data_IF_552319003577
#
_entry.id   IF_552319003577
#
_cell.length_a   1.000
_cell.length_b   1.000
_cell.length_c   1.000
_cell.angle_alpha   90.00
_cell.angle_beta   90.00
_cell.angle_gamma   90.00
#
_symmetry.space_group_name_H-M   'P 1'
#
loop_
_entity.id
_entity.type
_entity.pdbx_description
1 polymer ?
#
# COMPACT_ATOMS: atom_id res chain seq x y z
N UNK A 1 0.68 -23.72 -3.10
CA UNK A 1 1.40 -23.66 -4.67
C UNK A 1 1.62 -22.29 -4.04
N UNK A 2 3.12 -21.73 -4.37
CA UNK A 2 3.61 -20.30 -4.44
C UNK A 2 3.11 -19.68 -5.39
N UNK A 3 2.59 -18.53 -5.10
CA UNK A 3 1.83 -17.82 -6.40
C UNK A 3 3.59 -16.62 -6.58
N UNK A 4 3.22 -16.68 -8.58
CA UNK A 4 4.58 -16.05 -8.42
C UNK A 4 4.66 -14.58 -8.26
N UNK A 5 5.76 -14.04 -8.14
CA UNK A 5 5.71 -12.58 -7.22
C UNK A 5 5.62 -11.61 -8.37
N UNK A 6 5.30 -10.11 -9.04
CA UNK A 6 5.45 -9.22 -10.16
C UNK A 6 6.59 -9.28 -10.71
N UNK A 7 7.55 -9.95 -9.61
CA UNK A 7 9.03 -9.35 -11.01
C UNK A 7 9.29 -11.14 -11.74
N UNK A 8 8.90 -12.40 -11.13
CA UNK A 8 8.62 -13.47 -11.29
C UNK A 8 8.11 -13.50 -13.02
N UNK A 9 6.67 -12.97 -12.95
CA UNK A 9 5.82 -12.89 -14.05
C UNK A 9 6.46 -11.85 -15.00
N UNK A 10 7.00 -10.65 -14.81
CA UNK A 10 7.51 -10.18 -15.77
C UNK A 10 8.91 -10.53 -16.41
N UNK A 11 9.60 -11.37 -15.69
CA UNK A 11 10.87 -12.03 -16.00
C UNK A 11 10.27 -13.37 -16.67
N UNK A 12 8.89 -13.56 -16.53
CA UNK A 12 8.48 -14.66 -17.21
C UNK A 12 8.15 -14.50 -18.79
N UNK A 13 7.20 -13.22 -18.60
CA UNK A 13 6.59 -12.85 -19.97
C UNK A 13 7.55 -12.83 -20.78
N UNK A 14 8.61 -12.11 -20.36
CA UNK A 14 9.67 -11.76 -21.66
C UNK A 14 10.37 -13.04 -22.08
N UNK A 15 10.53 -13.96 -21.28
CA UNK A 15 11.26 -15.49 -21.65
C UNK A 15 10.34 -15.88 -22.76
N UNK A 16 8.98 -16.02 -22.65
CA UNK A 16 7.66 -16.25 -23.27
C UNK A 16 7.65 -15.57 -24.96
N UNK A 17 7.87 -14.38 -25.09
CA UNK A 17 8.23 -13.12 -26.18
C UNK A 17 9.32 -13.52 -26.92
N UNK A 18 10.35 -13.46 -26.22
CA UNK A 18 11.57 -14.02 -26.91
C UNK A 18 11.52 -14.89 -27.57
N UNK A 19 10.37 -16.27 -27.01
CA UNK A 19 10.62 -17.16 -27.50
C UNK A 19 9.95 -17.58 -28.88
N UNK A 20 8.96 -16.58 -28.31
CA UNK A 20 7.73 -16.79 -29.60
C UNK A 20 8.25 -15.86 -30.50
N UNK A 21 9.26 -15.08 -30.59
CA UNK A 21 9.96 -14.53 -31.66
C UNK A 21 11.10 -15.19 -32.32
N UNK A 22 12.12 -15.83 -31.64
CA UNK A 22 13.33 -16.02 -31.94
C UNK A 22 12.99 -18.31 -31.97
N UNK A 23 12.55 -18.79 -31.47
CA UNK A 23 12.12 -19.82 -31.50
C UNK A 23 12.20 -20.96 -33.20
N UNK A 24 13.05 -21.46 -33.41
CA UNK A 24 13.24 -22.63 -34.56
C UNK A 24 11.72 -23.95 -34.35
N UNK A 25 11.19 -24.04 -35.37
CA UNK A 25 10.61 -25.21 -35.36
C UNK A 25 9.20 -24.81 -34.94
N UNK A 26 8.75 -23.75 -34.36
CA UNK A 26 7.56 -23.29 -33.62
C UNK A 26 6.01 -22.99 -34.95
N UNK A 27 5.00 -23.93 -35.18
CA UNK A 27 4.22 -23.19 -35.50
C UNK A 27 3.87 -21.80 -35.08
N UNK A 28 2.74 -20.99 -36.17
CA UNK A 28 2.33 -19.60 -36.08
C UNK A 28 1.55 -19.28 -35.00
N UNK A 29 0.65 -20.78 -34.64
CA UNK A 29 -0.15 -21.18 -33.13
C UNK A 29 0.41 -21.25 -32.19
N UNK A 30 1.17 -21.90 -31.99
CA UNK A 30 2.43 -21.75 -30.70
C UNK A 30 2.77 -20.98 -30.39
N UNK A 31 3.39 -19.76 -30.92
CA UNK A 31 3.63 -18.46 -31.11
C UNK A 31 2.59 -17.51 -30.66
N UNK A 32 1.62 -17.69 -31.48
CA UNK A 32 0.67 -16.91 -30.78
C UNK A 32 0.29 -17.21 -29.30
N UNK A 33 -0.05 -18.13 -29.19
CA UNK A 33 -0.19 -18.84 -27.72
C UNK A 33 1.14 -18.55 -26.74
N UNK A 34 2.14 -18.38 -26.97
CA UNK A 34 3.08 -18.25 -26.29
C UNK A 34 2.71 -16.28 -25.66
N UNK A 35 2.59 -15.75 -26.64
CA UNK A 35 2.26 -14.30 -27.31
C UNK A 35 1.32 -14.16 -26.23
N UNK A 36 0.60 -14.54 -26.25
CA UNK A 36 -0.57 -14.55 -25.21
C UNK A 36 -0.80 -14.85 -23.97
N UNK A 37 0.08 -16.04 -23.68
CA UNK A 37 0.42 -16.00 -22.05
C UNK A 37 1.28 -15.05 -21.63
N UNK A 38 2.37 -14.42 -22.37
CA UNK A 38 3.36 -13.52 -22.27
C UNK A 38 1.97 -12.07 -21.42
N UNK A 39 1.03 -11.97 -22.62
CA UNK A 39 0.11 -10.77 -22.25
C UNK A 39 -0.69 -10.74 -20.79
N UNK A 40 -1.07 -12.11 -20.83
CA UNK A 40 -1.72 -12.46 -19.85
C UNK A 40 -1.17 -12.73 -18.21
N UNK A 41 0.34 -12.53 -18.05
CA UNK A 41 1.26 -12.64 -16.94
C UNK A 41 1.15 -11.05 -17.07
N UNK A 42 1.56 -10.13 -17.98
CA UNK A 42 1.48 -8.56 -17.53
C UNK A 42 0.16 -8.11 -16.93
N UNK A 43 -0.90 -8.53 -17.58
CA UNK A 43 -2.45 -8.17 -17.39
C UNK A 43 -2.70 -8.59 -15.92
N UNK A 44 -2.26 -9.59 -15.45
CA UNK A 44 -2.22 -9.80 -14.14
C UNK A 44 -1.43 -9.12 -13.03
N UNK A 45 -0.10 -9.05 -13.67
CA UNK A 45 0.69 -7.69 -12.85
C UNK A 45 0.17 -6.42 -13.07
N UNK A 46 -0.90 -6.03 -13.91
CA UNK A 46 -0.99 -4.47 -13.77
C UNK A 46 -2.58 -4.70 -13.27
N UNK A 47 -3.49 -5.43 -12.99
CA UNK A 47 -4.79 -5.52 -12.09
C UNK A 47 -4.28 -6.08 -10.74
N UNK A 48 -3.52 -6.01 -10.44
CA UNK A 48 -2.88 -6.60 -8.74
C UNK A 48 -2.21 -5.06 -8.43
N UNK A 49 -1.78 -4.54 -9.32
CA UNK A 49 -0.54 -2.86 -9.02
C UNK A 49 -2.33 -1.53 -8.86
N UNK A 50 -3.22 -2.28 -9.87
CA UNK A 50 -4.34 -1.00 -9.85
C UNK A 50 -5.44 -1.53 -8.48
N UNK A 51 -5.47 -2.59 -8.76
CA UNK A 51 -5.94 -2.81 -6.94
C UNK A 51 -5.12 -2.58 -5.50
N UNK A 52 -4.03 -2.60 -5.36
CA UNK A 52 -2.99 -1.93 -4.52
C UNK A 52 -3.12 -0.26 -4.78
N UNK A 53 -3.06 0.34 -5.76
CA UNK A 53 -3.70 1.68 -5.49
C UNK A 53 -4.62 1.93 -4.90
N UNK A 54 -5.41 1.16 -5.35
CA UNK A 54 -7.13 1.91 -5.19
C UNK A 54 -7.02 1.59 -3.26
N UNK A 55 -6.34 0.87 -3.07
CA UNK A 55 -6.54 0.54 -1.80
C UNK A 55 -5.57 1.21 -0.84
N UNK A 56 -4.07 1.92 -1.55
CA UNK A 56 -3.93 3.20 -1.28
C UNK A 56 -4.86 4.65 -1.04
N UNK A 57 -5.50 4.80 -2.18
CA UNK A 57 -6.46 5.70 -2.32
C UNK A 57 -7.38 5.73 -1.58
N UNK A 58 -7.61 4.94 -1.27
CA UNK A 58 -9.45 4.34 -0.15
C UNK A 58 -8.61 5.11 1.09
N UNK A 59 -7.40 4.36 1.58
CA UNK A 59 -6.91 4.53 2.67
C UNK A 59 -6.62 5.97 2.99
N UNK A 60 -5.90 6.78 1.79
CA UNK A 60 -5.29 7.94 2.20
C UNK A 60 -6.47 8.91 2.56
N UNK A 61 -7.61 8.65 2.05
CA UNK A 61 -9.05 9.36 2.01
C UNK A 61 -9.69 9.31 3.34
N UNK A 62 -9.59 8.60 3.99
CA UNK A 62 -10.20 7.99 5.47
C UNK A 62 -10.08 9.37 6.04
N UNK A 63 -11.00 9.53 6.41
CA UNK A 63 -11.56 10.89 7.59
C UNK A 63 -11.42 10.12 8.95
N UNK A 64 -10.34 10.98 9.99
CA UNK A 64 -10.83 10.62 11.38
C UNK A 64 -11.14 11.32 11.97
N UNK A 65 -12.67 11.73 12.49
CA UNK A 65 -13.17 12.54 13.16
C UNK A 65 -13.06 12.46 14.87
N UNK A 66 -12.66 11.06 14.91
CA UNK A 66 -12.20 10.84 16.57
C UNK A 66 -10.56 11.23 16.46
N UNK A 67 -9.61 10.76 16.19
CA UNK A 67 -8.54 11.16 16.53
C UNK A 67 -8.05 12.80 15.99
N UNK A 68 -8.50 13.99 15.52
CA UNK A 68 -8.78 15.15 15.64
C UNK A 68 -9.04 15.59 16.83
N UNK A 69 -9.77 15.26 17.53
CA UNK A 69 -9.90 15.80 19.36
C UNK A 69 -9.36 14.77 20.07
N UNK A 70 -8.80 13.49 20.01
CA UNK A 70 -7.64 12.97 20.66
C UNK A 70 -6.45 13.06 20.23
N UNK A 71 -5.72 13.79 19.17
CA UNK A 71 -4.40 14.06 19.06
C UNK A 71 -4.28 14.84 18.67
N UNK A 72 -3.14 15.47 19.60
CA UNK A 72 -1.99 16.68 19.20
C UNK A 72 -1.32 16.06 17.69
N UNK A 73 -1.21 17.42 17.16
CA UNK A 73 -0.32 17.73 15.70
C UNK A 73 0.95 16.70 15.77
N UNK A 74 1.83 16.37 17.16
CA UNK A 74 2.92 16.11 16.56
C UNK A 74 2.33 14.38 17.07
N UNK A 75 1.35 14.30 17.65
CA UNK A 75 1.10 12.62 17.51
C UNK A 75 0.73 12.44 16.44
N UNK A 76 0.16 12.79 15.77
CA UNK A 76 -0.74 12.67 14.36
C UNK A 76 0.65 12.09 14.00
N UNK A 77 1.78 13.29 13.73
CA UNK A 77 2.76 13.29 12.65
C UNK A 77 3.60 11.71 13.07
N UNK A 78 3.67 11.45 14.09
CA UNK A 78 4.76 10.78 14.35
C UNK A 78 4.00 9.04 14.65
N UNK A 79 2.12 9.39 14.65
CA UNK A 79 1.34 8.07 13.91
C UNK A 79 1.81 7.41 12.58
N UNK A 80 1.79 9.02 11.41
CA UNK A 80 2.49 8.27 10.39
C UNK A 80 3.45 8.10 10.40
N UNK A 81 4.44 8.48 10.56
CA UNK A 81 5.69 7.62 10.83
C UNK A 81 6.33 6.38 11.07
N UNK A 82 5.21 6.22 11.70
CA UNK A 82 4.99 4.78 12.15
C UNK A 82 4.02 3.95 11.64
N UNK A 83 3.31 4.54 11.03
CA UNK A 83 2.50 3.57 9.74
C UNK A 83 3.03 3.25 8.81
N UNK A 84 4.11 4.39 8.25
CA UNK A 84 4.92 4.29 7.19
C UNK A 84 6.30 2.98 7.66
N UNK A 85 6.74 3.10 8.95
CA UNK A 85 7.41 2.14 9.45
C UNK A 85 7.01 0.78 9.01
N UNK A 86 5.82 0.62 9.42
CA UNK A 86 5.01 -0.58 9.29
C UNK A 86 4.77 -1.04 7.79
N UNK A 87 4.49 -0.26 7.06
CA UNK A 87 4.51 -0.26 5.17
C UNK A 87 5.60 -1.04 5.06
N UNK A 88 7.08 -0.43 5.24
CA UNK A 88 8.12 -0.97 4.71
C UNK A 88 8.60 -2.46 5.53
N UNK A 89 7.88 -2.73 6.38
CA UNK A 89 8.43 -4.19 7.25
C UNK A 89 8.51 -4.92 5.93
N UNK A 90 9.03 -6.26 5.73
CA UNK A 90 9.02 -7.13 5.13
C UNK A 90 7.80 -8.27 4.87
N UNK A 91 7.62 -8.59 6.19
CA UNK A 91 6.44 -9.13 6.73
C UNK A 91 5.48 -8.83 6.10
N UNK A 92 5.02 -7.42 5.93
CA UNK A 92 3.28 -6.97 5.74
C UNK A 92 3.42 -7.85 4.07
N UNK A 93 1.91 -7.76 3.78
CA UNK A 93 1.21 -7.85 2.42
C UNK A 93 1.17 -6.84 1.71
N UNK A 94 1.62 -6.97 0.62
CA UNK A 94 1.15 -5.81 -0.57
C UNK A 94 -0.31 -5.18 -0.37
N UNK A 95 -1.18 -5.59 0.07
CA UNK A 95 -2.65 -5.46 0.37
C UNK A 95 -2.27 -4.40 2.03
N UNK A 96 -1.45 -4.71 2.60
CA UNK A 96 -1.61 -4.04 4.08
C UNK A 96 0.03 -2.70 4.16
N UNK A 97 0.81 -3.06 3.29
CA UNK A 97 1.61 -1.98 2.71
C UNK A 97 1.19 -0.72 1.99
N UNK A 98 0.24 -1.12 0.88
CA UNK A 98 -0.83 0.24 0.34
C UNK A 98 -1.58 0.36 1.51
N UNK A 99 -2.12 -0.06 2.39
CA UNK A 99 -3.47 0.64 3.36
C UNK A 99 -2.31 1.74 4.29
N UNK A 100 -1.57 0.96 5.33
CA UNK A 100 -0.72 1.80 6.08
C UNK A 100 -0.31 3.03 5.28
N UNK A 101 0.41 2.58 4.08
CA UNK A 101 1.22 3.87 3.51
C UNK A 101 0.37 5.05 3.26
N UNK A 102 -1.33 4.78 2.67
CA UNK A 102 -2.15 5.52 2.76
C UNK A 102 -2.66 6.32 4.06
N UNK A 103 -2.70 5.57 5.21
CA UNK A 103 -3.28 5.82 6.39
C UNK A 103 -2.27 6.65 6.64
N UNK A 104 -0.64 6.12 6.76
CA UNK A 104 -0.07 7.54 6.88
C UNK A 104 -0.02 8.83 6.19
N UNK A 105 -0.46 8.80 4.83
CA UNK A 105 -0.87 10.35 4.05
C UNK A 105 -2.04 10.76 4.81
N UNK A 106 -2.74 10.22 5.09
CA UNK A 106 -4.03 10.41 5.54
C UNK A 106 -3.44 11.66 6.87
N UNK A 107 -2.94 10.58 7.64
CA UNK A 107 -2.50 11.35 9.48
C UNK A 107 -1.66 12.43 8.92
N UNK A 108 -0.78 12.59 7.83
CA UNK A 108 -0.01 14.02 7.90
C UNK A 108 -0.87 14.39 7.33
N UNK A 109 -1.54 14.69 6.39
CA UNK A 109 -2.71 15.71 5.90
C UNK A 109 -3.79 16.21 6.84
N UNK A 110 -4.14 14.93 7.86
CA UNK A 110 -5.09 15.83 9.24
C UNK A 110 -3.84 16.96 9.86
N UNK A 111 -2.75 16.21 10.03
CA UNK A 111 -2.03 17.21 11.03
C UNK A 111 -1.50 18.31 10.93
N UNK A 112 -1.41 18.19 8.95
CA UNK A 112 -1.46 20.10 8.16
C UNK A 112 -2.49 20.42 8.60
N UNK A 113 -3.40 19.98 8.28
CA UNK A 113 -4.78 20.88 8.21
C UNK A 113 -5.15 21.32 9.94
N UNK A 114 -5.05 20.46 11.04
CA UNK A 114 -5.01 20.97 11.93
C UNK A 114 -3.89 21.86 12.67
N UNK A 115 -2.81 21.87 11.52
CA UNK A 115 -1.66 22.89 12.26
C UNK A 115 -0.83 22.37 13.36
N UNK A 116 0.73 23.06 13.55
CA UNK A 116 1.72 22.93 14.16
C UNK A 116 1.26 23.02 15.85
N UNK A 117 0.32 23.98 16.11
CA UNK A 117 -0.12 24.68 17.13
C UNK A 117 -1.05 24.27 17.80
N UNK A 118 -1.98 22.92 17.25
CA UNK A 118 -3.08 22.04 18.02
C UNK A 118 -1.85 21.05 18.16
N UNK A 119 -2.96 21.26 19.59
CA UNK A 119 -2.82 20.55 20.79
C UNK A 119 -4.34 20.20 21.76
N UNK A 120 -5.03 19.06 21.56
CA UNK A 120 -6.49 19.28 22.03
C UNK A 120 -6.12 18.13 23.99
N UNK A 121 -6.83 18.87 24.35
CA UNK A 121 -6.83 18.57 25.67
C UNK A 121 -6.78 16.88 25.63
N UNK A 122 -6.28 15.88 27.19
CA UNK A 122 -6.87 14.48 26.85
C UNK A 122 -8.15 14.40 26.97
N UNK A 123 -8.76 13.55 26.59
CA UNK A 123 -10.64 13.77 26.47
C UNK A 123 -10.70 12.76 27.91
N UNK A 124 -11.43 13.51 28.41
CA UNK A 124 -12.03 12.74 29.74
C UNK A 124 -12.59 11.17 29.66
N UNK A 125 -12.83 10.64 27.77
CA UNK A 125 -13.34 9.38 27.97
C UNK A 125 -12.59 8.41 27.67
N UNK A 126 -12.97 7.32 27.18
CA UNK A 126 -11.97 6.15 26.11
C UNK A 126 -11.56 6.53 24.87
N UNK A 127 -10.20 6.82 24.81
CA UNK A 127 -9.46 6.92 23.49
C UNK A 127 -10.01 6.25 22.43
N UNK A 128 -10.15 6.32 21.04
CA UNK A 128 -10.09 5.46 20.16
C UNK A 128 -8.73 4.84 19.93
N UNK A 129 -8.49 3.47 19.30
CA UNK A 129 -7.49 2.65 19.39
C UNK A 129 -5.92 3.27 18.83
N UNK A 130 -6.84 4.16 17.95
CA UNK A 130 -5.73 5.54 17.09
C UNK A 130 -5.19 5.99 17.71
N UNK A 131 -5.70 6.84 19.08
CA UNK A 131 -5.53 7.90 19.73
C UNK A 131 -5.46 7.32 20.63
N UNK A 132 -5.58 5.97 21.34
CA UNK A 132 -4.49 5.38 22.14
C UNK A 132 -2.96 4.64 21.98
N UNK A 133 -2.86 4.53 20.60
CA UNK A 133 -1.69 4.16 20.27
C UNK A 133 -0.92 5.21 19.88
N UNK A 134 -1.61 6.43 19.70
CA UNK A 134 -0.90 7.33 19.29
C UNK A 134 -0.27 8.34 20.66
N UNK A 135 -0.70 8.12 21.83
CA UNK A 135 -0.35 8.88 22.56
C UNK A 135 0.61 8.02 23.54
N UNK A 136 0.45 6.45 23.47
CA UNK A 136 1.76 5.79 24.24
C UNK A 136 2.77 5.60 23.47
N UNK A 137 2.68 6.03 21.95
CA UNK A 137 4.08 6.04 21.44
C UNK A 137 5.49 7.13 21.59
N UNK A 138 4.25 8.34 22.00
CA UNK A 138 5.29 9.30 22.39
C UNK A 138 5.64 9.55 24.27
N UNK A 139 5.36 8.32 24.62
CA UNK A 139 5.30 8.27 26.26
C UNK A 139 4.42 9.17 27.30
N UNK A 140 3.39 9.89 26.77
CA UNK A 140 2.38 10.67 27.41
C UNK A 140 1.09 9.68 27.42
#
# INVERSE_FOLDING_TARGET
>A
MSRMTPQQRIVLARKLECRAETAEGLSSEKRTELRRAAHNLLAVNAMEAAKHRRIFEEASEVSWPEVRGELGYRHMVHLADVFEGWALDGRMTPEWTAKLAGWAVSMRTLAEEVGSAWDPPRPAGKLSLVGFIGRNLMDE
#
